data_IF_001655891684
#
_entry.id   IF_001655891684
#
_cell.length_a   1.000
_cell.length_b   1.000
_cell.length_c   1.000
_cell.angle_alpha   90.00
_cell.angle_beta   90.00
_cell.angle_gamma   90.00
#
_symmetry.space_group_name_H-M   'P 1'
#
loop_
_entity.id
_entity.type
_entity.pdbx_description
1 polymer ?
#
# COMPACT_ATOMS: atom_id res chain seq x y z
N UNK A 1 9.43 -2.96 -29.59
CA UNK A 1 10.20 -2.15 -28.94
C UNK A 1 10.14 -0.55 -28.36
N UNK A 2 8.87 -0.20 -29.23
CA UNK A 2 9.17 1.33 -29.83
C UNK A 2 8.08 2.08 -28.62
N UNK A 3 7.02 1.54 -28.02
CA UNK A 3 6.43 2.23 -27.39
C UNK A 3 6.74 3.16 -25.92
N UNK A 4 7.38 2.18 -25.74
CA UNK A 4 7.35 2.31 -24.07
C UNK A 4 8.86 3.37 -24.09
N UNK A 5 9.30 3.86 -25.16
CA UNK A 5 10.47 4.76 -25.45
C UNK A 5 10.34 6.50 -25.32
N UNK A 6 8.94 6.96 -26.18
CA UNK A 6 8.46 7.79 -26.63
C UNK A 6 8.61 8.64 -25.49
N UNK A 7 9.46 9.75 -25.44
CA UNK A 7 9.15 10.99 -24.27
C UNK A 7 8.06 12.08 -24.88
N UNK A 8 7.65 12.42 -23.70
CA UNK A 8 6.55 13.37 -23.41
C UNK A 8 6.84 14.26 -23.01
N UNK A 9 5.89 15.66 -23.50
CA UNK A 9 6.25 17.37 -23.50
C UNK A 9 7.07 17.49 -22.62
N UNK A 10 7.60 16.93 -21.10
CA UNK A 10 9.07 16.45 -20.35
C UNK A 10 9.64 16.58 -20.47
N UNK A 11 9.95 15.71 -21.80
CA UNK A 11 11.22 15.31 -22.09
C UNK A 11 11.68 13.67 -21.72
N UNK A 12 10.87 13.50 -20.73
CA UNK A 12 10.74 12.25 -20.28
C UNK A 12 9.96 11.06 -21.10
N UNK A 13 10.61 9.38 -20.96
CA UNK A 13 9.72 8.44 -21.14
C UNK A 13 8.83 7.25 -20.17
N UNK A 14 8.03 6.48 -20.05
CA UNK A 14 8.19 5.35 -18.99
C UNK A 14 9.33 4.95 -18.50
N UNK A 15 10.49 4.70 -19.35
CA UNK A 15 11.58 4.50 -19.23
C UNK A 15 12.75 5.07 -18.50
N UNK A 16 12.18 6.70 -18.30
CA UNK A 16 13.31 7.25 -17.76
C UNK A 16 13.42 6.83 -15.95
N UNK A 17 14.21 7.18 -15.30
CA UNK A 17 14.99 6.52 -13.99
C UNK A 17 14.74 7.97 -13.46
N UNK A 18 14.35 7.55 -11.85
CA UNK A 18 14.10 8.87 -11.25
C UNK A 18 15.32 9.35 -11.02
N UNK A 19 16.46 8.95 -10.95
CA UNK A 19 17.62 9.98 -11.16
C UNK A 19 18.25 10.94 -12.72
N UNK A 20 17.52 10.26 -13.33
CA UNK A 20 17.75 10.94 -15.00
C UNK A 20 16.33 12.08 -14.72
N UNK A 21 15.29 11.97 -14.38
CA UNK A 21 14.57 12.72 -14.06
C UNK A 21 14.72 14.35 -13.20
N UNK A 22 15.95 13.83 -12.29
CA UNK A 22 16.02 14.71 -11.50
C UNK A 22 17.66 15.38 -11.43
N UNK A 23 18.19 14.96 -13.24
CA UNK A 23 19.73 15.85 -13.42
C UNK A 23 20.05 16.61 -13.26
N UNK A 24 20.89 17.20 -12.15
CA UNK A 24 21.19 18.61 -12.12
C UNK A 24 20.11 19.85 -11.28
N UNK A 25 18.90 18.55 -10.79
CA UNK A 25 18.32 19.59 -9.56
C UNK A 25 18.84 19.39 -8.48
N UNK A 26 19.43 20.91 -7.75
CA UNK A 26 19.79 20.65 -6.48
C UNK A 26 18.16 20.84 -5.48
N UNK A 27 18.26 20.44 -4.38
CA UNK A 27 16.92 20.69 -3.42
C UNK A 27 17.59 20.69 -1.92
N UNK A 28 19.25 21.08 -2.41
CA UNK A 28 19.29 21.39 -0.94
C UNK A 28 18.68 22.80 0.02
N UNK A 29 18.51 22.25 1.67
CA UNK A 29 17.25 23.17 2.18
C UNK A 29 15.98 23.28 2.10
N UNK A 30 15.95 22.12 1.25
CA UNK A 30 14.23 21.79 1.60
C UNK A 30 14.19 20.24 2.30
N UNK A 31 13.19 19.76 2.55
CA UNK A 31 13.22 18.40 4.03
C UNK A 31 11.75 17.88 2.95
N UNK A 32 12.18 16.58 2.75
CA UNK A 32 11.26 15.69 2.48
C UNK A 32 10.28 15.12 3.11
N UNK A 33 9.34 13.97 3.79
CA UNK A 33 8.61 13.33 4.59
C UNK A 33 8.44 12.35 3.49
N UNK A 34 8.99 10.95 3.15
CA UNK A 34 8.27 9.98 2.44
C UNK A 34 7.64 9.10 3.39
N UNK A 35 6.59 8.63 3.14
CA UNK A 35 5.79 7.42 3.65
C UNK A 35 6.04 5.66 3.03
N UNK A 36 6.39 5.33 3.74
CA UNK A 36 6.80 3.87 2.96
C UNK A 36 7.71 3.96 2.60
N UNK A 37 9.04 4.09 3.03
CA UNK A 37 10.46 4.46 2.46
C UNK A 37 11.56 3.33 2.61
N UNK A 38 10.57 1.86 3.33
CA UNK A 38 11.55 1.17 3.96
C UNK A 38 11.77 -0.12 2.54
N UNK A 39 11.06 -0.03 1.49
CA UNK A 39 10.85 -0.87 0.52
C UNK A 39 11.02 -0.26 -1.25
N UNK A 40 10.54 -0.59 -2.23
CA UNK A 40 10.63 -0.41 -3.32
C UNK A 40 10.81 1.16 -3.76
N UNK A 41 9.53 1.40 -4.50
CA UNK A 41 9.24 3.46 -4.78
C UNK A 41 9.42 4.14 -3.99
N UNK A 42 8.98 3.57 -2.75
CA UNK A 42 9.43 4.46 -1.27
C UNK A 42 10.70 4.58 -1.29
N UNK A 43 12.10 3.55 -1.20
CA UNK A 43 13.25 3.38 -1.09
C UNK A 43 13.84 4.49 -2.05
N UNK A 44 13.80 4.35 -3.34
CA UNK A 44 14.33 4.72 -4.49
C UNK A 44 13.94 6.10 -4.20
N UNK A 45 12.37 6.90 -4.00
CA UNK A 45 12.43 8.29 -3.96
C UNK A 45 13.25 9.02 -2.80
N UNK A 46 13.89 8.01 -1.85
CA UNK A 46 14.37 8.71 -1.04
C UNK A 46 15.74 8.91 -0.99
N UNK A 47 15.90 7.81 -1.31
CA UNK A 47 17.45 7.90 -2.52
C UNK A 47 17.96 8.92 -2.99
N UNK A 48 16.83 9.29 -4.17
CA UNK A 48 17.54 10.03 -5.50
C UNK A 48 16.93 10.96 -4.53
N UNK A 49 16.42 11.75 -3.75
CA UNK A 49 15.90 12.55 -3.03
C UNK A 49 17.51 13.44 -2.50
N UNK A 50 17.65 12.10 -1.61
CA UNK A 50 18.89 12.43 -0.58
C UNK A 50 20.06 12.92 -1.55
N UNK A 51 19.82 12.12 -2.22
CA UNK A 51 21.10 12.37 -3.89
C UNK A 51 21.05 13.59 -4.34
N UNK A 52 20.04 14.74 -4.24
CA UNK A 52 19.93 15.50 -4.69
C UNK A 52 19.37 17.16 -3.78
N UNK A 53 20.34 16.56 -2.42
CA UNK A 53 20.31 17.25 -1.18
C UNK A 53 19.33 17.83 -0.16
N UNK A 54 18.30 17.15 -0.59
CA UNK A 54 16.97 16.71 0.17
C UNK A 54 17.15 16.44 1.77
N UNK A 55 16.62 17.34 2.50
CA UNK A 55 16.99 16.04 4.12
C UNK A 55 15.70 15.25 3.89
N UNK A 56 16.01 13.75 3.76
CA UNK A 56 14.90 13.09 4.00
C UNK A 56 14.55 12.32 5.11
N UNK A 57 13.33 12.91 5.41
CA UNK A 57 12.85 11.72 6.49
C UNK A 57 11.76 10.21 6.34
N UNK A 58 11.83 9.93 6.51
CA UNK A 58 11.58 8.16 6.23
C UNK A 58 10.76 7.78 7.22
N UNK A 59 9.06 8.05 6.79
CA UNK A 59 8.31 7.82 7.65
C UNK A 59 7.78 6.01 7.21
N UNK A 60 8.07 4.86 8.24
CA UNK A 60 8.31 3.90 8.35
C UNK A 60 7.62 3.22 9.20
N UNK A 61 6.88 1.86 9.10
CA UNK A 61 6.32 1.20 10.12
C UNK A 61 7.43 0.31 10.97
N UNK A 62 8.10 -0.74 9.77
CA UNK A 62 8.90 -0.86 10.49
C UNK A 62 10.33 -0.53 10.60
N UNK A 63 11.23 0.23 11.22
CA UNK A 63 12.07 0.34 12.23
C UNK A 63 13.84 0.06 11.76
N UNK A 64 13.39 -1.44 12.33
CA UNK A 64 14.62 -1.84 11.81
C UNK A 64 14.81 -2.16 10.02
N UNK A 65 13.76 -2.23 9.38
CA UNK A 65 13.65 -2.26 7.88
C UNK A 65 14.19 -0.85 7.24
N UNK A 66 13.86 0.24 8.08
CA UNK A 66 14.03 1.55 7.59
C UNK A 66 15.32 2.00 7.89
N UNK A 67 16.12 1.70 9.16
CA UNK A 67 17.41 1.37 9.68
C UNK A 67 18.36 1.35 8.56
N UNK A 68 17.89 0.29 8.00
CA UNK A 68 18.99 -0.70 7.30
C UNK A 68 18.96 0.17 5.63
N UNK A 69 17.68 0.36 5.33
CA UNK A 69 17.95 1.61 4.09
C UNK A 69 18.28 2.84 4.29
N UNK A 70 18.27 3.56 5.59
CA UNK A 70 19.20 4.46 5.68
C UNK A 70 20.44 4.39 5.62
N UNK A 71 20.86 3.27 6.51
CA UNK A 71 22.57 3.20 6.74
C UNK A 71 22.91 2.52 5.51
N UNK A 72 21.87 1.98 4.10
CA UNK A 72 22.78 1.79 2.73
C UNK A 72 22.95 2.84 1.76
N UNK A 73 22.24 4.13 2.43
CA UNK A 73 21.67 5.66 1.68
C UNK A 73 22.99 6.15 1.67
N UNK A 74 23.42 6.36 3.20
CA UNK A 74 24.09 7.20 4.02
C UNK A 74 25.76 6.41 3.36
N UNK A 75 25.86 5.30 3.78
CA UNK A 75 27.23 4.71 3.15
C UNK A 75 27.38 4.86 1.45
N UNK A 76 26.55 5.26 0.47
CA UNK A 76 26.67 5.90 -0.35
C UNK A 76 26.87 6.69 -1.24
N UNK A 77 26.29 8.07 -0.21
CA UNK A 77 26.67 9.12 0.09
C UNK A 77 26.54 9.82 1.22
N UNK A 78 27.55 9.76 2.20
CA UNK A 78 28.21 10.61 3.51
C UNK A 78 27.43 11.65 3.14
N UNK A 79 27.32 12.67 2.56
CA UNK A 79 26.70 13.95 2.80
C UNK A 79 25.25 13.79 2.61
N UNK A 80 24.58 12.55 2.51
CA UNK A 80 23.17 12.52 2.59
C UNK A 80 22.44 12.99 3.77
N UNK A 81 21.58 13.72 3.75
CA UNK A 81 20.51 13.91 5.03
C UNK A 81 19.44 13.24 5.02
N UNK A 82 19.13 12.27 6.06
CA UNK A 82 18.66 11.14 5.85
C UNK A 82 18.11 10.54 7.38
N UNK A 83 16.48 10.73 7.43
CA UNK A 83 16.86 10.55 9.12
C UNK A 83 15.71 9.33 9.04
N UNK A 84 15.01 8.63 9.81
CA UNK A 84 13.80 7.41 10.06
C UNK A 84 12.91 7.76 11.41
N UNK A 85 11.60 7.85 11.02
CA UNK A 85 11.08 8.23 12.02
C UNK A 85 9.59 7.21 11.99
N UNK A 86 9.63 6.21 13.24
CA UNK A 86 8.45 5.57 12.96
C UNK A 86 7.29 6.37 12.67
N UNK A 87 6.38 5.55 11.76
CA UNK A 87 5.07 5.91 11.24
C UNK A 87 4.44 4.99 11.13
N UNK A 88 3.24 4.21 11.41
CA UNK A 88 2.01 3.45 11.12
C UNK A 88 0.35 3.90 10.80
N UNK A 89 0.74 3.71 9.41
CA UNK A 89 -0.52 4.85 9.01
C UNK A 89 -1.84 4.14 9.27
N UNK A 90 -2.06 2.72 9.87
CA UNK A 90 -2.85 1.74 10.56
C UNK A 90 -2.98 2.04 11.65
N UNK A 91 -2.59 3.39 12.47
CA UNK A 91 -3.00 3.80 14.18
C UNK A 91 -2.74 5.22 13.78
N UNK A 92 -4.13 6.04 14.36
CA UNK A 92 -3.82 7.28 14.30
C UNK A 92 -2.85 7.27 15.38
N UNK A 93 -2.67 7.07 17.13
CA UNK A 93 -2.20 7.42 17.69
C UNK A 93 -0.40 7.02 17.36
N UNK A 94 -0.42 6.38 16.30
CA UNK A 94 1.33 6.51 15.71
C UNK A 94 1.39 8.28 14.58
N UNK A 95 0.00 8.12 13.81
CA UNK A 95 -0.09 9.09 12.94
C UNK A 95 0.73 11.09 14.30
N UNK A 96 -0.65 10.81 15.03
CA UNK A 96 -0.17 11.93 15.40
C UNK A 96 0.97 12.13 16.74
N UNK A 97 1.56 11.11 17.25
CA UNK A 97 3.01 11.36 17.73
C UNK A 97 4.09 11.06 16.72
N UNK A 98 4.23 10.56 15.35
CA UNK A 98 4.74 11.27 14.40
C UNK A 98 4.72 12.83 14.17
N UNK A 99 3.52 13.09 13.94
CA UNK A 99 3.64 14.33 13.91
C UNK A 99 3.93 15.25 14.56
N UNK A 100 3.64 14.74 16.08
CA UNK A 100 4.22 15.59 16.48
C UNK A 100 6.35 15.64 16.89
N UNK A 101 6.44 14.32 17.05
CA UNK A 101 7.61 14.41 17.04
C UNK A 101 8.75 15.12 15.31
N UNK A 102 7.94 14.91 14.47
CA UNK A 102 8.04 15.79 13.15
C UNK A 102 8.29 17.32 13.75
N UNK A 103 7.56 17.94 14.04
CA UNK A 103 7.45 19.20 14.80
C UNK A 103 8.50 19.44 15.24
N UNK A 104 8.92 18.66 16.55
CA UNK A 104 9.41 18.76 17.53
C UNK A 104 11.33 18.82 17.08
N UNK A 105 11.23 18.23 15.82
CA UNK A 105 12.50 18.48 15.50
C UNK A 105 12.75 19.85 14.87
N UNK A 106 12.31 20.43 14.80
CA UNK A 106 12.18 21.87 14.11
C UNK A 106 12.11 21.98 12.68
N UNK A 107 12.55 21.02 12.20
CA UNK A 107 12.18 20.40 10.45
C UNK A 107 11.29 21.49 9.54
N UNK A 108 11.57 22.04 8.53
CA UNK A 108 10.42 22.43 7.77
C UNK A 108 9.31 21.69 6.78
N UNK A 109 8.89 20.97 6.54
CA UNK A 109 7.59 20.07 5.63
C UNK A 109 7.60 21.06 4.36
N UNK A 110 8.92 20.87 3.40
CA UNK A 110 8.35 21.42 1.96
C UNK A 110 7.91 20.46 1.16
N UNK A 111 8.29 19.00 1.16
CA UNK A 111 7.44 17.89 0.38
C UNK A 111 6.98 17.12 1.04
N UNK A 112 5.84 16.06 0.98
CA UNK A 112 4.83 15.05 1.48
C UNK A 112 4.71 14.16 0.39
N UNK A 113 5.12 12.98 0.91
CA UNK A 113 5.41 11.71 -0.77
C UNK A 113 4.12 10.58 -0.15
N UNK A 114 3.27 10.46 -0.25
CA UNK A 114 2.45 9.62 -0.02
C UNK A 114 2.52 8.53 -1.25
N UNK A 115 2.85 7.66 -0.54
CA UNK A 115 2.41 5.67 -1.08
C UNK A 115 1.02 5.49 -1.13
N UNK A 116 0.53 6.13 -2.50
CA UNK A 116 -0.99 5.14 -2.45
C UNK A 116 -1.12 4.12 -2.92
N UNK A 117 -0.38 3.53 -3.68
CA UNK A 117 -0.53 2.16 -3.91
C UNK A 117 -0.31 1.08 -2.61
N UNK A 118 0.74 1.26 -1.40
CA UNK A 118 1.00 0.83 -0.23
C UNK A 118 -0.22 0.71 0.53
N UNK A 119 -0.90 1.98 0.67
CA UNK A 119 -1.87 2.37 1.45
C UNK A 119 -2.97 1.92 1.04
N UNK A 120 -3.07 1.41 0.07
CA UNK A 120 -4.69 0.44 -1.01
C UNK A 120 -3.99 -0.62 -0.99
N UNK A 121 -3.05 -1.29 -0.89
CA UNK A 121 -2.57 -3.04 -0.54
C UNK A 121 -3.47 -2.89 1.22
N UNK A 122 -2.64 -2.15 1.40
CA UNK A 122 -3.05 -1.94 3.67
C UNK A 122 -4.61 -2.44 3.73
N UNK A 123 -5.42 -1.35 2.54
CA UNK A 123 -6.85 -1.84 2.89
C UNK A 123 -7.68 -2.62 2.04
N UNK A 124 -6.71 -3.08 1.23
CA UNK A 124 -7.32 -4.45 0.90
C UNK A 124 -6.57 -5.76 1.75
N UNK A 125 -6.17 -5.44 2.57
CA UNK A 125 -5.27 -6.65 3.69
C UNK A 125 -6.40 -6.00 5.08
N UNK A 126 -6.82 -5.37 5.35
CA UNK A 126 -7.86 -4.98 6.66
C UNK A 126 -8.88 -5.84 5.75
N UNK A 127 -9.42 -6.47 4.75
CA UNK A 127 -10.70 -6.73 4.02
C UNK A 127 -10.41 -8.12 4.27
N UNK A 128 -9.51 -8.70 4.50
CA UNK A 128 -9.05 -10.11 3.93
C UNK A 128 -9.24 -10.36 5.63
N UNK A 129 -8.32 -9.90 6.46
CA UNK A 129 -8.47 -10.01 8.05
C UNK A 129 -9.45 -9.49 8.92
N UNK A 130 -10.17 -8.83 8.33
CA UNK A 130 -11.77 -8.60 8.54
C UNK A 130 -12.60 -9.42 8.43
N UNK A 131 -12.73 -10.31 7.24
CA UNK A 131 -13.60 -11.08 6.88
C UNK A 131 -13.24 -12.47 7.81
N UNK A 132 -11.58 -12.73 8.12
CA UNK A 132 -11.37 -13.79 8.72
C UNK A 132 -11.83 -13.70 10.08
N UNK A 133 -11.61 -12.73 10.79
CA UNK A 133 -12.22 -12.06 12.25
C UNK A 133 -13.45 -12.34 12.74
N UNK A 134 -14.43 -11.97 11.70
CA UNK A 134 -15.70 -12.05 11.34
C UNK A 134 -16.08 -13.58 11.58
N UNK A 135 -15.63 -14.50 10.24
CA UNK A 135 -15.69 -16.00 10.46
C UNK A 135 -15.69 -16.61 11.70
N UNK A 136 -14.35 -16.06 12.25
CA UNK A 136 -14.10 -16.94 13.58
C UNK A 136 -15.42 -16.53 14.52
N UNK A 137 -15.65 -15.41 14.67
CA UNK A 137 -16.87 -14.46 15.50
C UNK A 137 -17.78 -15.11 15.51
N UNK A 138 -18.47 -15.55 14.52
CA UNK A 138 -19.72 -16.23 14.11
C UNK A 138 -19.77 -17.57 14.35
N UNK A 139 -18.38 -18.42 13.82
CA UNK A 139 -18.64 -19.75 14.54
C UNK A 139 -18.77 -20.12 16.20
N UNK A 140 -17.55 -18.70 16.86
CA UNK A 140 -17.75 -18.89 18.30
C UNK A 140 -19.23 -19.01 18.61
N UNK A 141 -20.04 -18.05 18.20
CA UNK A 141 -21.23 -17.58 18.02
C UNK A 141 -22.48 -18.66 17.91
N UNK A 142 -21.77 -19.56 17.32
CA UNK A 142 -22.83 -20.48 16.56
C UNK A 142 -23.76 -20.30 15.56
N UNK A 143 -23.33 -19.17 15.24
CA UNK A 143 -24.34 -18.60 14.27
C UNK A 143 -23.90 -18.83 12.17
N UNK A 144 -24.99 -19.74 11.76
CA UNK A 144 -24.82 -20.49 10.92
C UNK A 144 -24.97 -19.40 9.56
N UNK A 145 -24.01 -18.50 9.79
CA UNK A 145 -23.63 -17.55 8.46
C UNK A 145 -21.71 -17.50 8.24
N UNK A 146 -21.66 -17.44 7.11
CA UNK A 146 -19.96 -18.07 6.86
C UNK A 146 -19.90 -16.49 6.12
N UNK A 147 -18.48 -16.05 6.59
CA UNK A 147 -17.71 -14.97 6.34
C UNK A 147 -16.63 -15.40 5.39
N UNK A 148 -16.54 -14.62 4.06
CA UNK A 148 -14.81 -14.82 3.05
C UNK A 148 -14.54 -13.20 2.26
N UNK A 149 -13.46 -13.73 1.96
CA UNK A 149 -12.60 -12.82 1.25
C UNK A 149 -12.50 -13.63 -0.48
N UNK A 150 -12.64 -12.39 -0.81
CA UNK A 150 -12.01 -12.79 -2.52
C UNK A 150 -11.17 -11.56 -3.23
N UNK A 151 -11.18 -12.41 -4.62
CA UNK A 151 -10.51 -11.22 -5.51
C UNK A 151 -11.22 -11.48 -6.75
N UNK A 152 -11.32 -10.34 -7.46
CA UNK A 152 -12.57 -10.34 -8.70
C UNK A 152 -10.92 -10.60 -10.12
N UNK A 153 -9.90 -10.58 -9.84
CA UNK A 153 -8.80 -10.47 -10.89
C UNK A 153 -8.18 -9.37 -11.02
N UNK A 154 -8.21 -9.23 -12.28
CA UNK A 154 -7.19 -7.82 -12.62
C UNK A 154 -8.25 -7.46 -13.95
N UNK A 155 -9.71 -6.91 -13.34
CA UNK A 155 -10.46 -6.13 -14.30
C UNK A 155 -10.37 -4.72 -14.71
N UNK A 156 -10.56 -4.53 -16.02
CA UNK A 156 -10.71 -3.35 -16.68
C UNK A 156 -11.35 -2.49 -16.04
N UNK A 157 -11.60 -1.85 -14.43
CA UNK A 157 -12.66 -1.06 -14.22
C UNK A 157 -11.78 0.35 -13.71
N UNK A 158 -12.63 0.94 -13.24
CA UNK A 158 -12.47 2.52 -13.42
C UNK A 158 -11.48 3.27 -12.49
N UNK A 159 -10.98 1.80 -11.50
CA UNK A 159 -9.96 2.12 -10.54
C UNK A 159 -8.85 2.63 -10.14
N UNK A 160 -8.65 2.58 -11.55
CA UNK A 160 -7.17 3.41 -12.48
C UNK A 160 -7.07 4.18 -13.41
N UNK A 161 -8.44 4.31 -13.56
CA UNK A 161 -8.30 5.53 -14.93
C UNK A 161 -7.47 6.18 -14.98
N UNK A 162 -6.92 6.95 -13.77
CA UNK A 162 -6.52 8.20 -13.45
C UNK A 162 -4.36 7.91 -13.58
N UNK A 163 -4.63 6.33 -13.48
CA UNK A 163 -2.89 5.39 -12.96
C UNK A 163 -2.24 5.84 -14.55
N UNK A 164 -1.14 6.56 -14.82
CA UNK A 164 -0.58 6.17 -15.84
C UNK A 164 0.27 4.72 -15.98
N UNK A 165 0.58 4.33 -14.82
CA UNK A 165 0.96 3.11 -14.80
C UNK A 165 0.68 2.05 -15.72
N UNK A 166 -0.94 2.02 -15.61
CA UNK A 166 -2.17 0.93 -15.77
C UNK A 166 -1.77 1.16 -17.50
N UNK A 167 -2.00 1.99 -18.10
CA UNK A 167 -2.13 2.33 -19.45
C UNK A 167 -0.66 1.67 -20.35
N UNK A 168 0.77 1.94 -19.53
CA UNK A 168 2.33 0.95 -19.81
C UNK A 168 2.18 -0.40 -19.91
N UNK A 169 1.60 -1.06 -18.64
CA UNK A 169 0.86 -2.51 -18.53
C UNK A 169 -0.11 -2.99 -19.33
N UNK A 170 -0.94 -2.77 -20.05
CA UNK A 170 -1.55 -2.64 -20.50
C UNK A 170 -1.62 -3.12 -21.66
N UNK A 171 -0.81 -1.69 -22.53
CA UNK A 171 -0.43 -2.06 -24.13
C UNK A 171 0.48 -2.75 -24.93
N UNK A 172 1.34 -3.88 -23.75
CA UNK A 172 2.02 -5.09 -24.31
C UNK A 172 1.50 -6.58 -23.47
N UNK A 173 0.59 -6.64 -23.04
CA UNK A 173 0.28 -8.08 -21.85
C UNK A 173 -1.34 -8.02 -21.81
N UNK A 174 -1.73 -6.85 -22.11
CA UNK A 174 -3.18 -6.70 -21.48
C UNK A 174 -4.51 -7.15 -21.61
N UNK A 175 -4.21 -7.39 -22.87
CA UNK A 175 -5.43 -8.28 -23.47
C UNK A 175 -5.65 -9.91 -23.07
N UNK A 176 -4.65 -9.89 -23.14
CA UNK A 176 -4.55 -11.84 -22.26
C UNK A 176 -4.70 -12.14 -20.83
N UNK A 177 -4.47 -11.18 -19.54
CA UNK A 177 -4.42 -10.84 -18.49
C UNK A 177 -5.74 -9.93 -17.90
N UNK A 178 -6.37 -9.61 -18.65
CA UNK A 178 -7.53 -8.50 -18.38
C UNK A 178 -8.53 -8.96 -18.54
N UNK A 179 -9.16 -9.52 -17.45
CA UNK A 179 -10.97 -9.74 -17.52
C UNK A 179 -11.63 -9.27 -17.57
N UNK A 180 -12.98 -9.22 -18.45
CA UNK A 180 -14.36 -8.58 -18.61
C UNK A 180 -14.92 -8.64 -17.10
N UNK A 181 -15.91 -7.70 -17.12
CA UNK A 181 -16.50 -7.46 -15.98
C UNK A 181 -17.59 -9.01 -15.70
N UNK A 182 -18.00 -9.66 -16.01
CA UNK A 182 -18.42 -10.86 -16.19
C UNK A 182 -17.96 -11.91 -15.99
N UNK A 183 -16.46 -12.20 -16.19
CA UNK A 183 -15.79 -12.98 -15.33
C UNK A 183 -14.79 -12.13 -14.12
N UNK A 184 -14.76 -10.98 -14.12
CA UNK A 184 -14.64 -10.14 -12.65
C UNK A 184 -16.18 -10.67 -11.78
N UNK A 185 -17.05 -11.26 -11.98
CA UNK A 185 -17.78 -11.17 -11.17
C UNK A 185 -18.08 -12.55 -10.26
N UNK A 186 -17.43 -13.56 -11.86
CA UNK A 186 -17.11 -14.88 -11.24
C UNK A 186 -17.02 -15.58 -9.92
N UNK A 187 -15.89 -15.13 -9.42
CA UNK A 187 -15.61 -15.32 -8.46
C UNK A 187 -16.70 -15.03 -6.81
N UNK A 188 -17.00 -14.30 -7.14
CA UNK A 188 -18.21 -13.51 -6.25
C UNK A 188 -19.32 -14.17 -6.51
N UNK A 189 -19.97 -14.34 -7.40
CA UNK A 189 -21.11 -15.57 -7.81
C UNK A 189 -21.15 -16.68 -7.00
N UNK A 190 -19.58 -17.48 -7.27
CA UNK A 190 -19.16 -18.76 -6.80
C UNK A 190 -19.28 -18.85 -5.67
N UNK A 191 -18.57 -18.03 -4.59
CA UNK A 191 -18.59 -17.35 -3.22
C UNK A 191 -19.62 -17.57 -2.32
N UNK A 192 -20.72 -16.62 -3.53
CA UNK A 192 -21.55 -16.47 -3.05
C UNK A 192 -23.03 -17.80 -3.14
N UNK A 193 -23.03 -18.15 -4.32
CA UNK A 193 -24.10 -19.58 -4.66
C UNK A 193 -23.81 -20.69 -4.73
N UNK A 194 -22.31 -21.29 -5.09
CA UNK A 194 -22.01 -22.47 -5.85
C UNK A 194 -22.29 -23.55 -4.58
N UNK A 195 -22.92 -24.86 -4.34
CA UNK A 195 -22.80 -25.28 -3.47
C UNK A 195 -21.73 -26.26 -2.59
N UNK A 196 -20.57 -26.30 -3.28
CA UNK A 196 -19.11 -26.40 -2.81
C UNK A 196 -18.60 -25.59 -1.90
N UNK A 197 -19.55 -24.34 -1.72
CA UNK A 197 -19.25 -23.39 -0.47
C UNK A 197 -19.99 -23.04 -0.06
N UNK A 198 -20.76 -24.78 0.54
CA UNK A 198 -21.55 -24.52 2.34
C UNK A 198 -20.62 -24.77 3.24
N UNK A 199 -21.11 -23.79 3.75
CA UNK A 199 -20.22 -24.44 5.20
C UNK A 199 -18.94 -23.74 4.83
N UNK A 200 -18.13 -23.18 4.05
CA UNK A 200 -16.80 -22.95 4.19
C UNK A 200 -16.80 -21.59 4.43
N UNK A 201 -16.16 -21.67 5.50
CA UNK A 201 -16.01 -19.58 6.05
C UNK A 201 -14.76 -19.53 6.10
N UNK A 202 -14.17 -18.02 6.72
CA UNK A 202 -12.89 -17.55 7.27
C UNK A 202 -11.95 -17.73 5.81
N UNK A 203 -12.40 -18.47 4.24
CA UNK A 203 -11.22 -18.58 3.14
C UNK A 203 -10.80 -17.36 2.26
N UNK A 204 -10.19 -17.18 1.46
CA UNK A 204 -9.67 -16.06 0.63
C UNK A 204 -9.54 -17.17 -0.78
N UNK A 205 -10.56 -16.54 -1.61
CA UNK A 205 -11.22 -17.21 -2.95
C UNK A 205 -10.31 -15.74 -4.17
N UNK A 206 -9.85 -16.64 -5.18
CA UNK A 206 -8.84 -16.19 -6.32
C UNK A 206 -9.80 -16.76 -7.93
N UNK A 207 -10.12 -16.36 -8.89
CA UNK A 207 -10.35 -17.14 -9.78
C UNK A 207 -11.22 -18.52 -9.50
N UNK A 208 -12.51 -18.39 -8.64
CA UNK A 208 -13.39 -19.08 -8.25
C UNK A 208 -12.45 -20.94 -7.47
N UNK A 209 -11.51 -20.10 -6.93
CA UNK A 209 -10.65 -21.11 -5.94
C UNK A 209 -10.23 -20.81 -5.31
N UNK A 210 -10.04 -21.46 -3.66
CA UNK A 210 -9.25 -21.31 -2.36
C UNK A 210 -8.06 -20.55 -2.82
N UNK A 211 -7.60 -19.69 -2.64
CA UNK A 211 -6.30 -19.30 -2.85
C UNK A 211 -5.26 -18.74 -1.90
N UNK A 212 -3.98 -19.01 -1.55
CA UNK A 212 -3.14 -18.66 -0.91
C UNK A 212 -2.85 -17.32 -0.85
N UNK A 213 -2.65 -16.73 1.22
CA UNK A 213 -2.36 -15.41 1.15
C UNK A 213 -1.26 -14.79 1.57
N UNK A 214 -1.01 -13.65 1.71
CA UNK A 214 0.32 -13.32 2.15
C UNK A 214 0.38 -13.94 4.34
N UNK A 215 1.21 -14.03 3.91
CA UNK A 215 1.59 -14.32 6.23
C UNK A 215 1.21 -13.08 6.80
N UNK A 216 0.86 -11.88 6.52
CA UNK A 216 0.21 -11.17 7.42
C UNK A 216 -1.44 -11.29 6.85
N UNK A 217 -1.60 -11.91 5.95
CA UNK A 217 -3.43 -11.82 6.00
C UNK A 217 -3.55 -13.27 7.07
N UNK A 218 -3.00 -14.33 7.06
CA UNK A 218 -2.81 -15.31 7.91
C UNK A 218 -2.72 -15.00 8.94
N UNK A 219 -2.57 -14.02 9.90
CA UNK A 219 -1.91 -13.44 11.02
C UNK A 219 -3.40 -12.82 12.08
N UNK A 220 -3.75 -14.37 12.73
CA UNK A 220 -4.93 -14.27 13.62
C UNK A 220 -4.65 -13.33 14.82
N UNK A 221 -3.48 -12.93 15.31
CA UNK A 221 -3.65 -11.79 16.34
C UNK A 221 -3.63 -10.32 15.65
N UNK A 222 -2.80 -9.97 14.13
CA UNK A 222 -3.30 -8.81 13.28
C UNK A 222 -4.70 -8.71 13.18
N UNK A 223 -5.63 -9.47 13.27
CA UNK A 223 -6.96 -9.76 12.89
C UNK A 223 -8.00 -9.54 14.07
N UNK A 224 -7.63 -9.76 14.89
CA UNK A 224 -8.18 -9.37 16.06
C UNK A 224 -7.74 -8.16 16.37
N UNK A 225 -6.73 -7.30 16.41
CA UNK A 225 -6.21 -6.70 16.56
C UNK A 225 -6.91 -4.89 15.45
N UNK A 226 -6.96 -5.45 14.44
CA UNK A 226 -7.65 -4.62 13.14
C UNK A 226 -8.89 -4.45 13.57
N UNK A 227 -9.65 -5.52 14.15
CA UNK A 227 -10.92 -5.22 14.85
C UNK A 227 -10.90 -4.54 15.74
N UNK A 228 -10.89 -4.66 17.47
CA UNK A 228 -10.88 -4.02 17.99
C UNK A 228 -9.99 -2.66 17.84
N UNK A 229 -9.54 -2.27 16.85
CA UNK A 229 -9.17 -0.78 16.42
C UNK A 229 -10.08 -0.40 15.77
N UNK A 230 -10.76 -0.94 14.61
CA UNK A 230 -11.44 -0.57 13.71
C UNK A 230 -13.25 -0.24 14.81
N UNK A 231 -13.71 -0.94 15.14
CA UNK A 231 -14.07 -1.05 16.84
C UNK A 231 -14.56 0.58 17.25
N UNK A 232 -13.23 0.71 17.91
CA UNK A 232 -12.75 1.57 18.34
C UNK A 232 -12.89 2.61 17.93
N UNK A 233 -12.34 2.85 16.22
CA UNK A 233 -12.68 4.23 15.80
C UNK A 233 -14.30 4.51 15.34
N UNK A 234 -14.62 3.25 15.01
CA UNK A 234 -16.60 3.48 14.63
C UNK A 234 -16.87 4.29 16.01
N UNK A 235 -16.84 3.85 16.98
CA UNK A 235 -17.59 4.33 18.23
C UNK A 235 -16.93 5.51 18.55
N UNK A 236 -15.44 5.95 18.56
CA UNK A 236 -15.19 7.27 18.83
C UNK A 236 -15.21 8.56 17.51
N UNK A 237 -16.06 7.81 16.89
CA UNK A 237 -16.60 8.74 15.60
C UNK A 237 -17.74 9.64 16.63
N UNK A 238 -17.68 11.39 16.69
CA UNK A 238 -18.66 11.52 16.93
C UNK A 238 -20.26 11.53 16.38
N UNK A 239 -20.75 10.95 16.88
CA UNK A 239 -22.22 10.99 15.90
C UNK A 239 -22.84 12.61 15.68
N UNK A 240 -22.43 12.40 14.59
CA UNK A 240 -23.03 13.94 13.27
C UNK A 240 -24.70 13.63 13.05
N UNK A 241 -25.24 13.75 14.64
CA UNK A 241 -26.41 14.35 14.49
C UNK A 241 -26.55 15.90 14.21
#
# INVERSE_FOLDING_TARGET
MWLFSRKGASGFSASSTAEEVTQGIDGTGLTAVVTGASSGIGTETARVLALRGVHVVMAVKNMTAGREVKDTIAKRNPNAKIDAMELDLSSLASVRKFAADFISSGLPLNILMYNSLSAYGQSKLANVLHAKDLARRLKEDEVAITANSLHPGAIATNLFRHSNLINGLVGLVGKYVIKNVEQGAATACYVALHPQITGKTGLYFADSNVAETSLQANDNALARKLWDFTFTLINNCPNNT
#
